data_IF_968359863107
#
_entry.id   IF_968359863107
#
_cell.length_a   1.000
_cell.length_b   1.000
_cell.length_c   1.000
_cell.angle_alpha   90.00
_cell.angle_beta   90.00
_cell.angle_gamma   90.00
#
_symmetry.space_group_name_H-M   'P 1'
#
loop_
_entity.id
_entity.type
_entity.pdbx_description
1 polymer ?
#
# COMPACT_ATOMS: atom_id res chain seq x y z
N UNK A 1 -57.87 16.08 2.49
CA UNK A 1 -56.74 16.27 3.52
C UNK A 1 -55.79 14.96 4.15
N UNK A 2 -56.15 13.67 3.95
CA UNK A 2 -55.54 12.60 3.47
C UNK A 2 -54.12 12.58 2.64
N UNK A 3 -54.62 12.75 1.05
CA UNK A 3 -53.76 12.39 0.55
C UNK A 3 -52.50 13.14 0.71
N UNK A 4 -52.31 14.35 1.18
CA UNK A 4 -50.97 15.30 1.73
C UNK A 4 -50.25 14.78 2.24
N UNK A 5 -50.98 14.07 3.68
CA UNK A 5 -50.13 13.73 4.64
C UNK A 5 -49.78 12.08 4.02
N UNK A 6 -50.17 11.38 2.75
CA UNK A 6 -49.28 10.09 2.30
C UNK A 6 -47.81 10.63 1.58
N UNK A 7 -48.25 12.15 0.67
CA UNK A 7 -47.39 12.30 -0.07
C UNK A 7 -45.92 12.63 0.35
N UNK A 8 -46.35 13.29 2.10
CA UNK A 8 -45.38 13.63 3.05
C UNK A 8 -44.93 12.21 3.25
N UNK A 9 -45.31 11.77 4.15
CA UNK A 9 -45.01 10.39 4.49
C UNK A 9 -44.08 9.19 3.28
N UNK A 10 -44.61 9.56 2.14
CA UNK A 10 -43.54 9.11 0.75
C UNK A 10 -42.37 9.85 0.41
N UNK A 11 -42.39 10.87 0.24
CA UNK A 11 -40.67 11.76 0.35
C UNK A 11 -40.33 11.75 1.51
N UNK A 12 -40.52 11.26 2.56
CA UNK A 12 -39.75 10.94 3.85
C UNK A 12 -39.20 9.67 3.57
N UNK A 13 -40.02 8.83 3.45
CA UNK A 13 -39.60 7.22 3.24
C UNK A 13 -38.07 7.13 2.32
N UNK A 14 -38.82 8.00 1.07
CA UNK A 14 -37.62 7.85 0.12
C UNK A 14 -36.56 9.08 0.08
N UNK A 15 -36.29 10.06 1.06
CA UNK A 15 -35.50 10.63 1.73
C UNK A 15 -34.19 9.78 1.96
N UNK A 16 -34.97 8.78 3.35
CA UNK A 16 -34.09 8.31 4.06
C UNK A 16 -34.07 6.97 3.62
N UNK A 17 -33.90 6.27 2.30
CA UNK A 17 -33.69 5.31 1.72
C UNK A 17 -32.73 5.72 1.19
N UNK A 18 -32.64 6.70 0.33
CA UNK A 18 -31.48 8.00 -0.45
C UNK A 18 -30.02 8.07 0.57
N UNK A 19 -30.11 8.72 1.77
CA UNK A 19 -29.72 9.04 2.96
C UNK A 19 -28.84 7.34 3.18
N UNK A 20 -29.23 6.28 3.31
CA UNK A 20 -28.61 5.27 3.97
C UNK A 20 -28.13 4.48 2.58
N UNK A 21 -28.15 4.80 1.10
CA UNK A 21 -27.28 3.93 0.05
C UNK A 21 -25.78 4.24 0.50
N UNK A 22 -24.99 2.91 0.91
CA UNK A 22 -24.02 2.82 1.10
C UNK A 22 -22.84 3.36 -0.22
N UNK A 23 -22.01 4.81 0.08
CA UNK A 23 -21.10 5.24 -1.35
C UNK A 23 -20.70 3.71 -2.18
N UNK A 24 -20.96 3.37 -3.35
CA UNK A 24 -20.03 2.72 -4.55
C UNK A 24 -18.77 2.36 -4.21
N UNK A 25 -18.01 3.38 -3.56
CA UNK A 25 -16.72 3.35 -3.42
C UNK A 25 -16.16 2.61 -2.54
N UNK A 26 -17.26 2.65 -0.96
CA UNK A 26 -16.75 1.98 0.18
C UNK A 26 -17.17 0.48 0.21
N UNK A 27 -17.91 0.30 -0.96
CA UNK A 27 -18.58 -1.09 -0.78
C UNK A 27 -17.26 -2.01 -1.87
N UNK A 28 -16.59 -1.43 -2.57
CA UNK A 28 -15.58 -1.79 -3.65
C UNK A 28 -14.42 -1.71 -2.87
N UNK A 29 -13.99 -0.76 -2.14
CA UNK A 29 -12.77 -0.50 -1.39
C UNK A 29 -12.93 -1.95 -0.01
N UNK A 30 -13.99 -2.22 0.51
CA UNK A 30 -14.63 -3.06 1.33
C UNK A 30 -13.85 -4.37 0.83
N UNK A 31 -14.86 -4.95 -0.64
CA UNK A 31 -14.53 -5.92 -0.93
C UNK A 31 -13.05 -5.93 -1.57
N UNK A 32 -12.15 -4.88 -1.96
CA UNK A 32 -11.08 -5.59 -2.24
C UNK A 32 -10.01 -5.63 -0.70
N UNK A 33 -10.38 -5.03 -0.06
CA UNK A 33 -9.64 -5.61 1.16
C UNK A 33 -10.15 -6.81 1.82
N UNK A 34 -10.96 -7.39 1.86
CA UNK A 34 -11.75 -8.67 1.79
C UNK A 34 -10.90 -10.08 0.98
N UNK A 35 -10.76 -9.31 -0.43
CA UNK A 35 -9.96 -10.34 -1.14
C UNK A 35 -8.45 -10.21 -1.41
N UNK A 36 -7.71 -9.00 -0.68
CA UNK A 36 -7.01 -9.00 -0.38
C UNK A 36 -6.17 -9.59 1.23
N UNK A 37 -7.06 -9.53 2.08
CA UNK A 37 -7.26 -11.21 3.10
C UNK A 37 -7.05 -12.11 3.03
N UNK A 38 -8.36 -12.30 1.78
CA UNK A 38 -8.65 -13.84 1.22
C UNK A 38 -6.89 -14.53 0.28
N UNK A 39 -6.43 -13.15 0.17
CA UNK A 39 -5.27 -13.68 -0.57
C UNK A 39 -4.12 -13.40 0.47
N UNK A 40 -4.32 -13.75 1.98
CA UNK A 40 -3.21 -13.49 2.71
C UNK A 40 -2.09 -12.17 3.22
N UNK A 41 -2.98 -10.96 1.99
CA UNK A 41 -2.30 -10.05 1.72
C UNK A 41 -2.77 -9.29 3.40
N UNK A 42 -2.36 -8.61 4.20
CA UNK A 42 -2.84 -7.74 5.19
C UNK A 42 -3.34 -6.45 5.09
N UNK A 43 -4.34 -5.71 5.14
CA UNK A 43 -4.60 -4.51 4.54
C UNK A 43 -4.72 -3.59 5.96
N UNK A 44 -3.79 -2.71 5.38
CA UNK A 44 -4.49 -1.35 6.93
C UNK A 44 -4.09 -0.15 6.36
N UNK A 45 -4.49 0.87 6.82
CA UNK A 45 -4.78 1.94 5.85
C UNK A 45 -4.19 2.97 7.37
N UNK A 46 -2.95 3.91 6.73
CA UNK A 46 -1.90 4.28 7.85
C UNK A 46 -2.04 5.88 7.27
N UNK A 47 -1.01 6.71 7.87
CA UNK A 47 -0.86 8.25 7.60
C UNK A 47 0.44 7.56 6.34
N UNK A 48 0.07 8.50 5.75
CA UNK A 48 1.54 8.58 4.73
C UNK A 48 2.71 8.63 5.72
N UNK A 49 3.98 7.61 5.47
CA UNK A 49 4.80 7.86 6.07
C UNK A 49 6.00 8.86 5.47
N UNK A 50 6.57 9.57 6.32
CA UNK A 50 7.21 10.64 6.02
C UNK A 50 8.10 10.70 4.74
N UNK A 51 8.82 9.19 4.74
CA UNK A 51 9.63 8.90 3.48
C UNK A 51 8.70 8.94 1.80
N UNK A 52 7.69 8.93 1.89
CA UNK A 52 6.34 8.33 1.09
C UNK A 52 6.17 10.37 0.27
N UNK A 53 6.11 10.31 -1.23
CA UNK A 53 5.70 10.92 -1.74
C UNK A 53 3.59 11.32 -1.54
N UNK A 54 3.70 11.23 -0.62
CA UNK A 54 1.93 11.47 -0.62
C UNK A 54 0.75 12.19 -1.98
N UNK A 55 -0.52 12.50 -1.72
CA UNK A 55 -1.17 12.94 -2.64
C UNK A 55 -0.75 14.38 -3.31
N UNK A 56 -0.19 15.39 -3.08
CA UNK A 56 0.47 16.74 -3.51
C UNK A 56 1.58 16.47 -3.95
N UNK A 57 2.81 15.72 -4.02
CA UNK A 57 3.90 15.55 -3.76
C UNK A 57 4.54 15.97 -2.78
N UNK A 58 3.77 16.17 -1.85
CA UNK A 58 4.58 16.77 -0.46
C UNK A 58 4.67 15.22 0.12
N UNK A 59 5.55 14.80 1.09
CA UNK A 59 5.91 14.00 2.25
C UNK A 59 5.37 14.15 2.99
N UNK A 60 4.82 12.66 3.88
CA UNK A 60 4.04 12.22 4.99
C UNK A 60 2.24 12.88 4.82
N UNK A 61 1.90 13.26 3.65
CA UNK A 61 0.75 14.13 3.80
C UNK A 61 -0.17 12.77 3.23
N UNK A 62 -1.30 12.59 3.78
CA UNK A 62 -2.78 12.25 3.56
C UNK A 62 -3.00 10.61 4.04
N UNK A 63 -3.85 10.03 3.51
CA UNK A 63 -4.13 8.46 4.04
C UNK A 63 -3.76 7.61 2.64
N UNK A 64 -2.95 6.28 3.15
CA UNK A 64 -2.45 5.54 2.03
C UNK A 64 -2.67 4.04 2.59
N UNK A 65 -3.34 3.14 1.25
CA UNK A 65 -2.98 1.72 1.81
C UNK A 65 -1.78 1.08 1.94
N UNK A 66 -1.72 0.35 2.77
CA UNK A 66 -0.52 -0.72 3.24
C UNK A 66 -1.02 -2.15 3.00
N UNK A 67 -0.27 -2.82 2.62
CA UNK A 67 -0.68 -4.10 1.96
C UNK A 67 0.79 -5.01 2.54
N UNK A 68 0.93 -5.66 3.22
CA UNK A 68 1.74 -6.69 4.05
C UNK A 68 1.35 -7.99 3.41
N UNK A 69 2.96 -8.34 2.93
CA UNK A 69 2.93 -9.94 2.62
C UNK A 69 3.49 -10.32 4.30
N UNK A 70 3.35 -11.40 4.72
CA UNK A 70 4.34 -12.23 5.88
C UNK A 70 4.80 -13.34 4.93
N UNK A 71 5.98 -13.89 4.72
CA UNK A 71 7.00 -14.71 4.93
C UNK A 71 7.60 -15.39 5.73
N UNK A 72 7.23 -16.56 6.34
CA UNK A 72 7.71 -17.29 7.25
C UNK A 72 9.17 -17.78 6.70
N UNK A 73 9.47 -18.13 5.98
CA UNK A 73 10.81 -18.49 5.53
C UNK A 73 11.87 -17.84 5.07
N UNK A 74 11.32 -16.61 5.40
CA UNK A 74 12.41 -15.27 5.04
C UNK A 74 12.79 -14.09 6.21
N UNK A 75 13.92 -13.56 6.39
CA UNK A 75 14.25 -11.84 7.33
C UNK A 75 14.92 -11.36 6.08
N UNK A 76 14.35 -10.32 6.25
CA UNK A 76 15.11 -9.17 5.22
C UNK A 76 15.40 -7.76 6.73
N UNK A 77 16.51 -7.41 5.69
CA UNK A 77 16.59 -6.22 6.73
C UNK A 77 15.39 -4.84 6.20
N UNK A 78 15.65 -4.17 7.55
CA UNK A 78 14.79 -2.61 7.48
C UNK A 78 15.29 -2.18 6.16
N UNK A 79 14.23 -1.98 4.80
CA UNK A 79 14.80 -1.45 3.77
C UNK A 79 13.38 -0.74 3.24
N UNK A 80 13.50 0.84 2.80
CA UNK A 80 12.44 1.49 2.21
C UNK A 80 12.96 1.87 1.09
N UNK A 81 11.69 1.16 -0.43
CA UNK A 81 12.06 1.61 -1.59
C UNK A 81 10.98 2.55 -1.68
N UNK A 82 11.26 3.42 -2.46
CA UNK A 82 10.12 4.49 -2.91
C UNK A 82 10.05 4.27 -4.52
N UNK A 83 8.57 4.33 -4.89
CA UNK A 83 8.52 4.29 -6.56
C UNK A 83 8.67 5.83 -6.60
N UNK A 84 9.84 5.79 -7.56
CA UNK A 84 10.16 7.35 -8.56
C UNK A 84 10.45 7.08 -9.71
N UNK A 85 9.42 7.58 -10.87
CA UNK A 85 8.78 7.07 -12.33
C UNK A 85 8.74 5.69 -12.58
N UNK A 86 8.03 5.31 -11.88
CA UNK A 86 8.03 3.90 -12.12
C UNK A 86 9.43 2.56 -11.69
N UNK A 87 10.11 3.23 -10.81
CA UNK A 87 11.31 2.75 -10.51
C UNK A 87 11.29 2.03 -8.84
N UNK A 88 11.62 1.23 -8.60
CA UNK A 88 12.05 1.10 -7.55
C UNK A 88 13.42 1.75 -7.25
N UNK A 89 13.30 2.83 -5.98
CA UNK A 89 14.24 3.45 -6.11
C UNK A 89 14.74 3.45 -4.21
N UNK A 90 15.41 3.52 -3.90
CA UNK A 90 16.26 3.13 -2.52
C UNK A 90 16.27 4.42 -1.62
N UNK A 91 15.48 4.58 -0.70
CA UNK A 91 15.70 5.69 -0.01
C UNK A 91 16.85 5.77 0.61
N UNK A 92 17.43 6.90 0.42
CA UNK A 92 18.63 7.27 0.95
C UNK A 92 18.78 7.81 2.60
N UNK A 93 17.32 7.59 3.21
CA UNK A 93 17.64 8.19 4.57
C UNK A 93 18.22 7.22 5.54
N UNK A 94 18.28 6.31 4.92
CA UNK A 94 18.66 5.06 5.92
C UNK A 94 20.23 5.04 6.33
N UNK A 95 21.00 6.25 5.86
CA UNK A 95 22.20 7.04 6.51
C UNK A 95 22.06 7.32 7.77
N UNK A 96 20.62 7.72 8.33
CA UNK A 96 20.90 8.67 9.47
C UNK A 96 19.49 7.78 10.12
N UNK A 97 20.39 7.03 11.33
CA UNK A 97 19.14 6.81 12.41
C UNK A 97 19.11 7.46 13.50
N UNK A 98 17.66 7.38 13.75
CA UNK A 98 17.38 7.77 15.10
C UNK A 98 17.43 7.10 16.11
N UNK A 99 18.75 6.73 16.22
CA UNK A 99 19.49 6.41 17.98
C UNK A 99 19.09 7.54 18.78
N UNK A 100 17.90 7.97 19.20
CA UNK A 100 17.30 8.55 20.23
C UNK A 100 18.43 7.83 22.05
N UNK A 101 19.57 7.78 22.37
CA UNK A 101 19.95 7.61 23.32
C UNK A 101 20.06 6.36 24.16
N UNK A 102 21.36 5.45 23.74
CA UNK A 102 21.98 4.61 24.79
C UNK A 102 23.39 4.76 24.40
N UNK A 103 23.98 5.43 25.26
CA UNK A 103 25.64 5.77 25.51
C UNK A 103 26.06 5.20 26.31
N UNK A 104 26.57 3.94 25.37
CA UNK A 104 28.19 3.54 26.14
C UNK A 104 28.50 2.24 25.23
N UNK A 105 30.08 2.38 25.14
CA UNK A 105 30.96 1.56 25.03
C UNK A 105 31.14 1.01 23.79
N UNK A 106 32.47 1.61 22.95
CA UNK A 106 33.36 1.10 22.20
C UNK A 106 33.68 -0.47 21.80
N UNK A 107 33.21 -1.24 20.43
CA UNK A 107 33.69 -2.13 20.33
C UNK A 107 33.53 -2.24 18.27
N UNK A 108 34.53 -2.47 17.47
CA UNK A 108 34.54 -2.70 16.42
C UNK A 108 33.64 -3.26 15.23
N UNK A 109 33.33 -2.52 14.41
CA UNK A 109 32.23 -2.53 13.31
C UNK A 109 32.35 -2.17 12.28
N UNK A 110 33.32 -2.28 11.05
CA UNK A 110 33.73 -1.76 10.06
C UNK A 110 33.08 -2.61 9.04
N UNK A 111 31.88 -3.95 9.51
CA UNK A 111 32.14 -4.93 7.77
C UNK A 111 30.63 -5.25 8.10
N UNK A 112 29.47 -4.66 8.51
CA UNK A 112 28.23 -4.75 8.55
C UNK A 112 27.03 -3.91 7.66
N UNK A 113 27.82 -2.79 7.39
CA UNK A 113 27.08 -1.97 6.53
C UNK A 113 27.18 -2.33 5.42
N UNK A 114 28.24 -2.90 4.49
CA UNK A 114 28.26 -2.85 3.11
C UNK A 114 27.44 -4.07 2.71
N UNK A 115 27.19 -4.94 3.23
CA UNK A 115 26.13 -6.15 3.10
C UNK A 115 25.10 -5.86 3.43
N UNK A 116 24.44 -5.02 4.32
CA UNK A 116 22.59 -4.21 3.90
C UNK A 116 23.03 -3.71 3.17
N UNK A 117 23.84 -2.81 2.18
CA UNK A 117 23.22 -1.46 1.85
C UNK A 117 23.51 -2.49 0.20
N UNK A 118 24.37 -3.81 0.44
CA UNK A 118 24.16 -4.65 -1.32
C UNK A 118 22.70 -5.18 -1.33
N UNK A 119 22.33 -6.08 -0.10
CA UNK A 119 21.21 -6.41 0.13
C UNK A 119 19.82 -5.38 -0.42
N UNK A 120 19.70 -4.12 -0.06
CA UNK A 120 19.00 -3.18 -0.24
C UNK A 120 19.20 -2.53 -2.12
N UNK A 121 20.39 -2.39 -2.68
CA UNK A 121 20.73 -2.36 -3.75
C UNK A 121 19.93 -3.17 -4.96
N UNK A 122 19.85 -4.41 -4.28
CA UNK A 122 19.19 -5.48 -5.25
C UNK A 122 18.24 -5.27 -6.02
N UNK A 123 17.07 -4.56 -5.69
CA UNK A 123 15.82 -4.23 -5.95
C UNK A 123 15.74 -2.56 -6.65
N UNK A 124 16.41 -1.59 -6.52
CA UNK A 124 16.93 -1.11 -6.76
C UNK A 124 16.80 -0.38 -8.42
N UNK A 125 16.20 0.19 -9.09
CA UNK A 125 16.19 0.40 -10.50
C UNK A 125 15.28 -0.49 -11.25
N UNK A 126 14.13 -1.63 -10.83
CA UNK A 126 12.87 -2.57 -10.93
C UNK A 126 12.34 -1.65 -11.41
N UNK A 127 11.84 -2.52 -12.87
CA UNK A 127 10.54 -1.75 -13.02
C UNK A 127 9.07 -2.67 -12.67
N UNK A 128 8.30 -1.47 -12.28
CA UNK A 128 6.72 -2.10 -11.78
C UNK A 128 6.38 -2.86 -12.45
N UNK A 129 6.55 -4.41 -12.68
CA UNK A 129 5.47 -5.29 -13.59
C UNK A 129 4.59 -5.41 -12.71
N UNK A 130 3.12 -4.20 -12.26
CA UNK A 130 2.41 -4.25 -11.98
C UNK A 130 1.11 -4.40 -12.71
N UNK A 131 -0.03 -4.43 -12.95
CA UNK A 131 -0.98 -4.18 -13.39
C UNK A 131 -1.43 -2.59 -13.95
N UNK A 132 -1.22 -2.53 -15.46
CA UNK A 132 -1.55 -0.42 -15.09
C UNK A 132 -2.18 0.40 -15.06
N UNK A 133 -3.39 -0.13 -14.35
CA UNK A 133 -4.35 0.06 -12.91
C UNK A 133 -3.76 0.49 -11.54
N UNK A 134 -2.71 -0.67 -11.48
CA UNK A 134 -2.28 -0.45 -10.21
C UNK A 134 -0.81 0.27 -10.08
N UNK A 135 -0.06 0.17 -11.46
CA UNK A 135 0.93 0.84 -11.18
C UNK A 135 1.65 1.81 -10.90
N UNK A 136 0.71 3.61 -10.98
CA UNK A 136 0.73 4.56 -10.72
C UNK A 136 0.46 4.83 -9.34
N UNK A 137 -0.40 3.97 -8.63
CA UNK A 137 -0.87 3.98 -7.19
C UNK A 137 0.05 3.64 -6.58
N UNK A 138 0.94 2.86 -6.94
CA UNK A 138 1.99 2.62 -5.86
C UNK A 138 2.62 3.30 -5.57
N UNK A 139 3.10 3.73 -4.09
CA UNK A 139 4.18 4.91 -3.97
C UNK A 139 5.82 4.29 -3.40
N UNK A 140 5.48 3.43 -2.68
CA UNK A 140 6.34 2.88 -1.93
C UNK A 140 6.66 0.94 -1.40
N UNK A 141 7.75 0.84 -1.71
CA UNK A 141 8.10 -0.63 -0.45
C UNK A 141 8.77 -0.65 0.29
N UNK A 142 8.30 -1.52 1.74
CA UNK A 142 9.44 -1.04 2.61
C UNK A 142 8.86 -2.99 2.87
N UNK A 143 10.61 -3.10 3.41
CA UNK A 143 10.77 -4.65 4.24
C UNK A 143 10.94 -4.59 5.55
N UNK A 144 10.84 -5.44 6.67
CA UNK A 144 10.79 -5.29 7.68
C UNK A 144 10.58 -6.81 8.41
N UNK A 145 12.02 -7.33 8.76
CA UNK A 145 12.23 -8.73 9.38
C UNK A 145 11.53 -9.41 8.34
N UNK A 146 10.25 -10.11 8.58
CA UNK A 146 9.50 -11.23 7.76
C UNK A 146 8.70 -10.90 6.94
N UNK A 147 8.29 -9.19 6.90
CA UNK A 147 6.91 -8.60 6.12
C UNK A 147 7.73 -7.80 5.05
N UNK A 148 7.49 -8.46 3.58
CA UNK A 148 7.36 -7.57 2.71
C UNK A 148 5.86 -6.23 2.66
N UNK A 149 5.62 -5.14 2.38
CA UNK A 149 4.93 -4.00 2.77
C UNK A 149 5.00 -3.25 1.24
N UNK A 150 3.45 -3.18 1.24
CA UNK A 150 3.15 -2.36 -0.32
C UNK A 150 2.65 -1.17 0.09
N UNK A 151 2.69 0.11 -0.19
CA UNK A 151 2.11 1.31 0.33
C UNK A 151 1.68 1.77 -1.40
N UNK A 152 0.39 1.92 -1.55
CA UNK A 152 -0.66 2.34 -2.56
C UNK A 152 -1.45 3.17 -2.51
N UNK A 153 -2.51 3.94 -3.08
CA UNK A 153 -3.35 4.58 -3.13
C UNK A 153 -4.75 3.71 -3.66
N UNK A 154 -5.31 2.74 -2.35
CA UNK A 154 -6.29 2.18 -2.53
C UNK A 154 -7.12 2.35 -3.11
N UNK A 155 -7.65 3.63 -2.41
CA UNK A 155 -8.80 4.60 -2.43
C UNK A 155 -8.85 5.19 -4.00
N UNK A 156 -7.83 5.49 -4.51
CA UNK A 156 -7.76 5.83 -5.92
C UNK A 156 -7.79 4.50 -7.01
N UNK A 157 -7.89 3.63 -6.80
CA UNK A 157 -7.93 2.29 -7.79
C UNK A 157 -9.29 2.00 -7.52
N UNK A 158 -10.44 1.99 -6.36
CA UNK A 158 -11.43 1.91 -6.17
C UNK A 158 -12.40 3.36 -6.78
N UNK A 159 -12.00 4.06 -7.07
CA UNK A 159 -12.41 5.34 -7.46
C UNK A 159 -12.62 5.45 -8.99
N UNK A 160 -14.44 6.11 -9.42
CA UNK A 160 -14.86 5.81 -11.09
C UNK A 160 -13.72 6.53 -11.99
N UNK A 161 -13.17 7.81 -10.74
CA UNK A 161 -12.61 9.18 -11.49
C UNK A 161 -11.26 8.80 -11.68
N UNK A 162 -10.43 7.46 -11.31
CA UNK A 162 -9.14 7.56 -11.64
C UNK A 162 -8.84 6.04 -12.19
N UNK A 163 -10.28 4.57 -12.18
CA UNK A 163 -10.26 3.52 -12.82
C UNK A 163 -11.73 3.69 -13.42
N UNK A 164 -12.43 4.24 -14.53
CA UNK A 164 -13.61 4.07 -14.80
C UNK A 164 -13.99 2.50 -15.04
N UNK A 165 -13.15 1.68 -15.77
CA UNK A 165 -13.38 0.33 -16.32
C UNK A 165 -12.65 -0.42 -15.02
N UNK A 166 -13.24 -0.14 -14.02
CA UNK A 166 -13.09 -1.03 -12.55
C UNK A 166 -14.00 -2.04 -12.70
N UNK A 167 -13.72 -3.34 -12.42
CA UNK A 167 -14.18 -4.39 -12.52
C UNK A 167 -13.84 -5.30 -11.27
N UNK A 168 -14.75 -5.64 -10.46
CA UNK A 168 -15.25 -6.21 -9.07
C UNK A 168 -14.26 -7.53 -9.83
N UNK A 169 -14.60 -8.28 -10.72
CA UNK A 169 -13.84 -9.59 -11.39
C UNK A 169 -12.29 -9.24 -11.97
N UNK A 170 -11.83 -8.22 -11.74
CA UNK A 170 -10.51 -7.83 -11.88
C UNK A 170 -9.94 -7.77 -10.83
N UNK A 171 -10.60 -7.73 -9.73
CA UNK A 171 -9.58 -7.63 -8.21
C UNK A 171 -8.58 -8.31 -8.05
N UNK A 172 -8.93 -9.82 -7.82
CA UNK A 172 -8.34 -10.80 -7.04
C UNK A 172 -7.38 -11.13 -8.19
N UNK A 173 -7.61 -11.33 -10.17
CA UNK A 173 -6.39 -11.27 -10.80
C UNK A 173 -5.22 -10.42 -10.82
N UNK A 174 -5.60 -8.96 -10.47
CA UNK A 174 -4.72 -8.30 -10.08
C UNK A 174 -4.10 -8.13 -8.65
N UNK A 175 -4.85 -8.44 -7.65
CA UNK A 175 -4.13 -8.95 -6.55
C UNK A 175 -3.71 -9.98 -6.07
N UNK A 176 -3.47 -11.28 -7.10
CA UNK A 176 -2.98 -12.28 -7.19
C UNK A 176 -1.39 -11.88 -7.92
N UNK A 177 -1.31 -10.97 -9.34
CA UNK A 177 0.20 -10.66 -10.11
C UNK A 177 0.65 -9.72 -9.17
N UNK A 178 0.03 -8.41 -8.35
CA UNK A 178 0.73 -7.80 -6.75
C UNK A 178 0.95 -8.72 -6.34
N UNK A 179 0.78 -10.20 -5.63
CA UNK A 179 1.36 -10.66 -4.52
C UNK A 179 2.33 -11.59 -5.54
N UNK A 180 2.33 -11.97 -6.58
CA UNK A 180 3.48 -12.84 -7.35
C UNK A 180 4.35 -11.78 -7.61
N UNK A 181 4.36 -10.70 -7.84
CA UNK A 181 5.65 -9.61 -8.32
C UNK A 181 6.19 -9.38 -6.47
N UNK A 182 5.51 -9.33 -5.38
CA UNK A 182 6.21 -9.49 -4.36
C UNK A 182 7.12 -10.49 -3.62
N UNK A 183 6.53 -11.89 -3.75
CA UNK A 183 7.31 -12.94 -4.03
C UNK A 183 9.05 -12.83 -4.95
N UNK A 184 8.04 -12.54 -5.99
CA UNK A 184 9.66 -12.64 -7.06
C UNK A 184 10.66 -11.17 -6.82
N UNK A 185 10.16 -10.27 -5.95
CA UNK A 185 10.98 -9.36 -5.08
C UNK A 185 11.73 -9.82 -4.15
N UNK A 186 10.63 -10.94 -3.32
CA UNK A 186 11.93 -11.36 -1.93
C UNK A 186 12.41 -12.25 -2.26
N UNK A 187 12.38 -13.20 -3.73
CA UNK A 187 13.53 -14.67 -3.69
C UNK A 187 14.31 -13.67 -4.83
N UNK A 188 14.34 -12.48 -5.55
CA UNK A 188 15.64 -11.25 -5.81
C UNK A 188 16.64 -11.35 -4.52
N UNK A 189 15.78 -10.94 -2.93
CA UNK A 189 16.65 -10.61 -1.95
C UNK A 189 17.39 -11.45 -1.64
N UNK A 190 16.84 -12.66 -1.37
CA UNK A 190 17.79 -13.66 -0.92
C UNK A 190 18.74 -14.46 -1.86
N UNK A 191 18.74 -14.68 -3.50
CA UNK A 191 19.26 -14.76 -4.41
C UNK A 191 20.90 -13.94 -4.63
#
# INVERSE_FOLDING_TARGET
MGTWIAIAIGMFALGTIMALKPSAVDMRLDKLRMTARRLELNPKFIACPDWIRGRNNEFGQGMIGQYSLIMDDMKFPETHYQVVDGKLQLDGSQGQGSDLNTQSSSEKEGSHSVSKQRLAQRLEGEPLTLPPSMAPLVKGVYLKANSLVVFWHDNRYVQPATNPNFNIQQIEPELMALKSTMQAWAQKLVN
#
